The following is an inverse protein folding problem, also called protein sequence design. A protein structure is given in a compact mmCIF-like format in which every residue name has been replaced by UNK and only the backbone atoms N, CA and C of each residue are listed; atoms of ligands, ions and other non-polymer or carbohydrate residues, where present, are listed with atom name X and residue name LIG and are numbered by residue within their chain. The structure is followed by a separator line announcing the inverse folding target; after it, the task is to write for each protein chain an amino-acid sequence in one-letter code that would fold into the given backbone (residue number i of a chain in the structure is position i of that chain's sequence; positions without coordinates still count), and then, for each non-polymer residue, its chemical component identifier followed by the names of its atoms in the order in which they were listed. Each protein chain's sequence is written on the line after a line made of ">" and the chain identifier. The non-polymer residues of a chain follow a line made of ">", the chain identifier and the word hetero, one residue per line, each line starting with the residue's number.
data_IF_405052395941
#
_entry.id   IF_405052395941
#
_cell.length_a   1.000
_cell.length_b   1.000
_cell.length_c   1.000
_cell.angle_alpha   90.00
_cell.angle_beta   90.00
_cell.angle_gamma   90.00
#
_symmetry.space_group_name_H-M   'P 1'
#
loop_
_entity.id
_entity.type
_entity.pdbx_description
1 polymer ?
#
# COMPACT_ATOMS: atom_id res chain seq x y z
N UNK A 1 42.56 -9.30 -2.27
CA UNK A 1 41.99 -10.26 -2.78
C UNK A 1 40.43 -10.41 -3.51
N UNK A 2 40.50 -10.08 -5.40
CA UNK A 2 39.14 -10.31 -5.52
C UNK A 2 38.13 -11.12 -5.07
N UNK A 3 36.82 -10.52 -5.96
CA UNK A 3 36.60 -11.77 -6.83
C UNK A 3 35.64 -10.66 -8.27
N UNK A 4 36.09 -10.56 -9.19
CA UNK A 4 35.95 -10.19 -10.11
C UNK A 4 34.39 -11.37 -10.87
N UNK A 5 33.23 -10.66 -11.02
CA UNK A 5 31.83 -10.90 -11.46
C UNK A 5 31.93 -10.81 -12.76
N UNK A 6 32.18 -12.22 -12.98
CA UNK A 6 32.11 -12.58 -15.03
C UNK A 6 30.91 -12.70 -15.16
N UNK A 7 30.70 -12.45 -16.17
CA UNK A 7 29.06 -12.98 -17.03
C UNK A 7 29.21 -14.67 -17.97
N UNK A 8 28.89 -15.24 -17.85
CA UNK A 8 28.69 -16.83 -18.38
C UNK A 8 29.48 -17.01 -19.52
N UNK A 9 30.84 -17.64 -19.93
CA UNK A 9 31.42 -17.99 -20.74
C UNK A 9 30.66 -18.84 -22.21
N UNK A 10 29.29 -18.98 -21.67
CA UNK A 10 28.62 -19.84 -22.81
C UNK A 10 28.33 -18.70 -24.54
N UNK A 11 28.11 -17.90 -23.73
CA UNK A 11 27.89 -16.59 -24.81
C UNK A 11 28.90 -16.03 -25.21
N UNK A 12 30.77 -15.90 -25.52
CA UNK A 12 31.37 -15.64 -25.93
C UNK A 12 31.60 -16.66 -27.07
N UNK A 13 31.35 -18.01 -26.66
CA UNK A 13 31.61 -19.48 -27.96
C UNK A 13 31.07 -19.31 -28.78
N UNK A 14 29.75 -18.84 -28.40
CA UNK A 14 28.47 -18.27 -30.06
C UNK A 14 28.21 -17.39 -30.73
N UNK A 15 29.08 -16.11 -30.18
CA UNK A 15 29.51 -14.88 -30.43
C UNK A 15 30.86 -15.34 -31.97
N UNK A 16 31.72 -16.27 -31.43
CA UNK A 16 32.72 -16.59 -32.44
C UNK A 16 32.79 -17.35 -33.48
N UNK A 17 31.39 -18.34 -32.97
CA UNK A 17 30.78 -19.46 -33.77
C UNK A 17 30.10 -18.58 -35.22
N UNK A 18 29.33 -17.69 -34.64
CA UNK A 18 28.33 -16.86 -35.68
C UNK A 18 29.23 -15.88 -36.24
N UNK A 19 30.26 -15.42 -36.40
CA UNK A 19 31.25 -14.80 -37.36
C UNK A 19 30.77 -13.33 -37.21
N UNK A 20 30.99 -13.21 -35.77
CA UNK A 20 30.98 -12.10 -35.57
C UNK A 20 31.99 -11.26 -34.86
N UNK A 21 33.10 -11.75 -35.34
CA UNK A 21 34.98 -11.22 -35.39
C UNK A 21 34.99 -9.58 -34.97
N UNK A 22 34.25 -8.57 -36.05
CA UNK A 22 34.67 -7.61 -36.01
C UNK A 22 33.99 -6.25 -36.10
N UNK A 23 33.22 -5.79 -34.85
CA UNK A 23 32.67 -4.68 -34.52
C UNK A 23 31.78 -4.58 -33.16
N UNK A 24 31.86 -5.68 -32.23
CA UNK A 24 31.23 -5.46 -31.10
C UNK A 24 32.19 -4.45 -29.92
N UNK A 25 32.76 -3.54 -30.07
CA UNK A 25 33.26 -2.75 -29.71
C UNK A 25 32.65 -2.03 -28.04
N UNK A 26 33.07 -3.19 -26.80
CA UNK A 26 33.22 -2.97 -25.46
C UNK A 26 33.15 -1.92 -25.11
N UNK A 27 32.10 -0.63 -24.71
CA UNK A 27 32.42 -0.06 -23.72
C UNK A 27 32.29 -0.53 -22.38
N UNK A 28 33.49 -0.61 -21.96
CA UNK A 28 33.44 -0.68 -20.72
C UNK A 28 33.76 0.39 -19.76
N UNK A 29 32.75 1.16 -18.93
CA UNK A 29 32.78 2.05 -18.51
C UNK A 29 33.73 1.78 -17.11
N UNK A 30 34.88 2.23 -17.11
CA UNK A 30 36.01 1.94 -15.50
C UNK A 30 35.25 3.43 -14.72
N UNK A 31 35.34 2.32 -13.90
CA UNK A 31 34.79 3.11 -12.16
C UNK A 31 35.25 5.03 -11.96
N UNK A 32 34.50 5.62 -12.41
CA UNK A 32 34.58 6.93 -12.37
C UNK A 32 34.35 7.01 -13.69
N UNK A 33 34.09 7.27 -14.85
CA UNK A 33 34.14 7.53 -16.18
C UNK A 33 32.69 7.74 -16.21
N UNK A 34 32.51 9.37 -16.99
CA UNK A 34 31.25 9.65 -17.11
C UNK A 34 30.74 9.16 -18.36
N UNK A 35 29.46 8.53 -18.81
CA UNK A 35 29.18 8.31 -19.93
C UNK A 35 28.33 9.26 -20.38
N UNK A 36 28.38 9.43 -21.84
CA UNK A 36 28.06 10.55 -22.55
C UNK A 36 26.30 10.25 -23.07
N UNK A 37 25.32 11.11 -22.30
CA UNK A 37 24.23 10.68 -22.61
C UNK A 37 24.03 10.18 -24.40
N UNK A 38 24.11 10.31 -25.53
CA UNK A 38 24.45 10.24 -26.63
C UNK A 38 24.79 8.39 -26.52
N UNK A 39 26.16 7.86 -25.80
CA UNK A 39 26.54 6.29 -25.78
C UNK A 39 25.31 5.87 -25.06
N UNK A 40 24.58 6.26 -23.68
CA UNK A 40 23.57 5.76 -23.49
C UNK A 40 22.39 5.59 -24.43
N UNK A 41 22.31 6.85 -25.24
CA UNK A 41 21.16 6.35 -26.37
C UNK A 41 20.97 5.19 -27.34
N UNK A 42 22.20 5.13 -28.07
CA UNK A 42 23.10 4.66 -28.86
C UNK A 42 23.16 2.81 -28.13
N UNK A 43 23.50 2.88 -27.12
CA UNK A 43 23.18 1.39 -26.12
C UNK A 43 22.11 1.09 -26.38
N UNK A 44 20.98 1.88 -25.43
CA UNK A 44 19.56 1.49 -25.46
C UNK A 44 18.89 1.05 -26.67
N UNK A 45 19.24 2.08 -27.78
CA UNK A 45 18.53 1.77 -29.28
C UNK A 45 19.27 0.35 -29.52
N UNK A 46 20.47 -0.56 -29.49
CA UNK A 46 21.11 -1.55 -29.77
C UNK A 46 20.46 -2.46 -29.14
N UNK A 47 20.23 -2.80 -27.60
CA UNK A 47 19.61 -2.88 -26.79
C UNK A 47 17.85 -3.83 -27.42
N UNK A 48 17.18 -2.87 -27.57
CA UNK A 48 16.16 -2.56 -27.60
C UNK A 48 15.94 -3.24 -29.27
N UNK A 49 16.38 -2.69 -29.93
CA UNK A 49 16.64 -3.59 -31.31
C UNK A 49 17.11 -5.05 -31.66
N UNK A 50 18.25 -5.43 -30.89
CA UNK A 50 18.47 -6.71 -30.56
C UNK A 50 17.86 -7.34 -30.01
N UNK A 51 17.06 -7.50 -28.84
CA UNK A 51 16.04 -8.18 -27.83
C UNK A 51 14.75 -7.91 -27.51
N UNK A 52 14.36 -6.51 -28.58
CA UNK A 52 12.51 -5.78 -28.08
C UNK A 52 12.25 -5.98 -26.99
N UNK A 53 13.14 -5.69 -25.87
CA UNK A 53 12.68 -5.83 -24.67
C UNK A 53 13.51 -4.05 -24.14
N UNK A 54 12.29 -3.64 -23.32
CA UNK A 54 13.16 -2.32 -22.40
C UNK A 54 14.42 -2.54 -22.22
N UNK A 55 15.08 -1.35 -22.27
CA UNK A 55 16.87 -1.34 -21.88
C UNK A 55 16.81 -0.92 -20.28
N UNK A 56 15.85 -0.54 -19.67
CA UNK A 56 15.47 -0.86 -18.14
C UNK A 56 15.49 -2.22 -17.61
N UNK A 57 15.29 -3.02 -18.27
CA UNK A 57 15.52 -4.48 -17.99
C UNK A 57 16.66 -4.53 -18.09
N UNK A 58 17.80 -4.34 -18.84
CA UNK A 58 18.83 -4.69 -19.69
C UNK A 58 19.91 -4.38 -17.87
N UNK A 59 20.27 -6.03 -16.97
CA UNK A 59 21.34 -6.11 -16.10
C UNK A 59 20.30 -5.08 -14.45
N UNK A 60 19.60 -5.29 -14.58
CA UNK A 60 18.09 -4.45 -13.66
C UNK A 60 19.51 -3.60 -12.85
N UNK A 61 19.93 -2.40 -13.16
CA UNK A 61 20.40 -1.37 -12.47
C UNK A 61 19.18 0.04 -12.28
N UNK A 62 19.18 -0.57 -10.73
CA UNK A 62 17.89 0.13 -9.76
C UNK A 62 18.21 1.76 -9.86
N UNK A 63 17.52 2.58 -9.74
CA UNK A 63 17.64 3.52 -9.74
C UNK A 63 17.39 4.01 -8.50
N UNK A 64 18.68 4.37 -8.09
CA UNK A 64 19.13 3.82 -6.02
C UNK A 64 18.14 5.52 -5.86
N UNK A 65 17.92 6.57 -6.71
CA UNK A 65 17.14 8.07 -5.77
C UNK A 65 16.03 7.37 -6.12
N UNK A 66 15.26 6.99 -7.00
CA UNK A 66 13.84 6.96 -7.24
C UNK A 66 13.41 5.66 -5.96
N UNK A 67 14.45 4.96 -5.69
CA UNK A 67 14.00 3.52 -4.97
C UNK A 67 14.32 4.51 -3.69
N UNK A 68 15.19 4.98 -3.06
CA UNK A 68 15.41 5.76 -2.09
C UNK A 68 14.21 6.48 -1.59
N UNK A 69 13.49 7.21 -2.48
CA UNK A 69 12.79 8.48 -2.38
C UNK A 69 10.98 7.37 -1.93
N UNK A 70 11.15 6.36 -2.83
CA UNK A 70 10.17 5.33 -2.71
C UNK A 70 10.24 4.92 -1.30
N UNK A 71 11.45 4.22 -0.73
CA UNK A 71 11.24 3.68 0.52
C UNK A 71 11.36 4.31 1.53
N UNK A 72 11.85 5.53 1.50
CA UNK A 72 11.45 6.75 2.80
C UNK A 72 9.89 7.34 2.80
N UNK A 73 9.33 7.52 1.40
CA UNK A 73 7.87 7.73 1.85
C UNK A 73 7.00 6.66 1.88
N UNK A 74 7.33 5.35 1.73
CA UNK A 74 6.50 4.01 2.43
C UNK A 74 6.89 3.73 3.61
N UNK A 75 8.15 4.10 4.67
CA UNK A 75 8.59 3.29 5.22
C UNK A 75 9.27 1.10 5.01
N UNK A 76 9.96 1.25 3.81
CA UNK A 76 10.25 -0.24 3.69
C UNK A 76 11.49 -0.62 4.14
N UNK A 77 12.41 0.49 4.78
CA UNK A 77 13.44 -0.20 5.41
C UNK A 77 13.25 -1.04 6.39
N UNK A 78 12.23 -0.73 7.33
CA UNK A 78 11.92 -1.34 8.63
C UNK A 78 11.06 -2.45 8.04
N UNK A 79 10.85 -2.92 7.15
CA UNK A 79 9.73 -4.01 7.05
C UNK A 79 10.49 -5.12 6.86
N UNK A 80 11.98 -4.71 5.75
CA UNK A 80 12.61 -5.44 5.34
C UNK A 80 14.03 -6.71 6.50
N UNK A 81 13.82 -6.43 7.36
CA UNK A 81 15.08 -6.77 8.32
C UNK A 81 14.61 -7.39 9.39
N UNK A 82 13.25 -7.81 9.73
CA UNK A 82 12.51 -8.44 10.86
C UNK A 82 11.42 -9.78 10.86
N UNK A 83 12.05 -10.58 10.71
CA UNK A 83 10.35 -11.52 10.78
C UNK A 83 8.95 -10.68 10.90
N UNK A 84 7.79 -11.10 10.20
CA UNK A 84 6.62 -10.41 10.08
C UNK A 84 6.64 -9.70 12.00
N UNK A 85 6.75 -8.77 12.63
CA UNK A 85 6.85 -8.01 13.81
C UNK A 85 5.45 -8.32 14.35
N UNK A 86 4.09 -8.86 13.67
CA UNK A 86 2.77 -8.83 13.82
C UNK A 86 2.19 -10.17 13.57
N UNK A 87 2.60 -11.20 13.48
CA UNK A 87 2.18 -12.59 13.78
C UNK A 87 1.64 -12.28 14.69
N UNK A 88 1.95 -11.90 16.03
CA UNK A 88 1.48 -11.77 17.17
C UNK A 88 -0.14 -11.87 17.06
N UNK A 89 -0.77 -11.04 16.04
CA UNK A 89 -1.95 -10.43 16.17
C UNK A 89 -3.20 -11.50 14.80
N UNK A 90 -3.93 -12.78 15.27
CA UNK A 90 -4.26 -13.21 14.65
C UNK A 90 -5.22 -12.22 13.31
N UNK A 91 -5.98 -11.08 14.14
CA UNK A 91 -6.91 -10.47 13.07
C UNK A 91 -6.33 -9.64 12.50
N UNK A 92 -4.98 -9.46 11.92
CA UNK A 92 -3.93 -8.68 11.30
C UNK A 92 -3.76 -9.48 10.07
N UNK A 93 -3.99 -8.86 8.79
CA UNK A 93 -3.84 -9.57 7.40
C UNK A 93 -2.38 -8.77 7.06
N UNK A 94 -1.22 -9.72 7.00
CA UNK A 94 0.17 -9.35 6.24
C UNK A 94 -0.18 -8.33 4.95
N UNK A 95 0.10 -6.71 5.18
CA UNK A 95 -0.06 -6.02 3.28
C UNK A 95 0.97 -6.56 2.77
N UNK A 96 1.05 -6.44 0.98
CA UNK A 96 2.05 -6.91 0.58
C UNK A 96 2.55 -5.58 -0.45
N UNK A 97 2.85 -5.00 -0.94
CA UNK A 97 3.56 -4.09 -1.92
C UNK A 97 4.50 -4.93 -3.03
N UNK A 98 3.60 -4.58 -4.01
CA UNK A 98 5.13 -4.92 -5.51
C UNK A 98 5.05 -3.44 -6.39
N UNK A 99 6.62 -3.17 -6.46
CA UNK A 99 6.88 -2.04 -7.67
C UNK A 99 6.69 -2.43 -8.98
N UNK A 100 5.89 -1.85 -9.79
CA UNK A 100 5.29 -1.92 -10.89
C UNK A 100 5.80 -0.79 -12.34
N UNK A 101 6.74 -1.74 -12.94
CA UNK A 101 7.00 -0.73 -13.97
C UNK A 101 5.97 -0.99 -15.09
N UNK A 102 5.39 -0.06 -16.28
CA UNK A 102 4.61 -0.45 -17.59
C UNK A 102 5.46 0.36 -18.11
N UNK A 103 5.96 -0.39 -19.75
CA UNK A 103 5.98 -0.33 -20.61
C UNK A 103 5.51 0.29 -21.93
N UNK A 104 5.72 1.08 -23.06
CA UNK A 104 4.99 1.15 -23.87
C UNK A 104 5.98 0.83 -25.17
N UNK A 105 5.32 0.28 -26.54
CA UNK A 105 6.07 0.36 -27.86
C UNK A 105 5.57 0.07 -28.62
N UNK A 106 5.45 1.01 -29.76
CA UNK A 106 4.76 1.55 -30.94
C UNK A 106 4.67 1.89 -31.79
N UNK A 107 3.95 2.29 -33.15
CA UNK A 107 4.13 2.91 -33.83
C UNK A 107 2.34 3.06 -34.27
N UNK A 108 2.22 4.45 -34.91
CA UNK A 108 0.96 4.58 -35.25
C UNK A 108 0.90 4.72 -36.82
N UNK A 109 0.23 3.81 -37.52
CA UNK A 109 -0.29 3.91 -38.48
C UNK A 109 -0.26 5.07 -39.26
N UNK A 110 -1.78 6.50 -38.07
CA UNK A 110 -2.12 7.59 -38.29
C UNK A 110 -1.38 8.23 -36.78
N UNK A 111 -1.39 9.47 -37.25
CA UNK A 111 -1.20 10.29 -36.44
C UNK A 111 -2.67 9.99 -35.06
N UNK A 112 -2.35 9.64 -33.80
CA UNK A 112 -3.39 9.53 -32.83
C UNK A 112 -4.09 10.70 -32.53
N UNK A 113 -5.57 10.90 -32.57
CA UNK A 113 -6.12 11.90 -32.44
C UNK A 113 -6.14 12.23 -30.93
N UNK A 114 -5.88 13.72 -30.98
CA UNK A 114 -6.27 14.42 -29.57
C UNK A 114 -7.26 13.73 -28.97
N UNK A 115 -7.95 13.36 -29.28
CA UNK A 115 -9.12 12.59 -28.30
C UNK A 115 -8.99 10.96 -27.59
N UNK A 116 -7.91 10.75 -28.70
CA UNK A 116 -7.48 9.16 -28.15
C UNK A 116 -6.35 8.93 -27.00
N UNK A 117 -6.66 7.89 -26.04
CA UNK A 117 -5.88 7.99 -24.66
C UNK A 117 -6.05 6.76 -23.88
N UNK A 118 -5.04 6.51 -23.34
CA UNK A 118 -4.97 5.23 -22.39
C UNK A 118 -5.37 5.40 -20.76
N UNK A 119 -5.88 4.29 -20.77
CA UNK A 119 -6.07 4.78 -18.91
C UNK A 119 -5.71 3.28 -18.40
N UNK A 120 -4.80 3.35 -17.51
CA UNK A 120 -4.01 2.22 -16.57
C UNK A 120 -5.47 2.27 -15.42
N UNK A 121 -6.09 1.30 -15.10
CA UNK A 121 -6.71 0.90 -13.90
C UNK A 121 -5.65 -0.41 -13.08
N UNK A 122 -6.83 -0.37 -11.56
CA UNK A 122 -6.74 -1.65 -11.19
C UNK A 122 -7.29 -2.89 -11.28
N UNK A 123 -7.43 -4.41 -11.63
CA UNK A 123 -8.24 -5.09 -11.47
C UNK A 123 -8.95 -5.20 -10.66
N UNK A 124 -8.69 -5.53 -9.21
CA UNK A 124 -9.32 -5.56 -8.33
C UNK A 124 -9.00 -4.23 -6.67
N UNK A 125 -9.82 -3.72 -6.04
CA UNK A 125 -9.75 -3.35 -5.22
C UNK A 125 -9.20 -1.73 -5.78
N UNK A 126 -9.63 -0.62 -4.56
CA UNK A 126 -8.30 1.17 -5.09
C UNK A 126 -9.60 0.81 -6.57
N UNK A 127 -10.76 0.75 -7.05
CA UNK A 127 -11.08 0.57 -8.59
C UNK A 127 -11.21 2.23 -9.15
N UNK A 128 -11.10 3.21 -8.39
CA UNK A 128 -11.22 4.65 -8.20
C UNK A 128 -10.10 5.26 -8.89
N UNK A 129 -8.92 4.42 -8.80
CA UNK A 129 -7.86 4.97 -9.63
C UNK A 129 -7.77 4.83 -10.43
N UNK A 130 -7.33 6.00 -11.40
CA UNK A 130 -7.30 5.94 -13.12
C UNK A 130 -6.29 7.01 -13.44
N UNK A 131 -5.53 6.55 -14.23
CA UNK A 131 -4.51 7.57 -14.38
C UNK A 131 -4.42 7.17 -16.45
N UNK A 132 -4.43 8.42 -16.75
CA UNK A 132 -5.13 8.44 -18.43
C UNK A 132 -3.58 9.41 -18.46
N UNK A 133 -3.06 8.90 -19.99
CA UNK A 133 -1.74 9.53 -20.95
C UNK A 133 -2.59 9.00 -22.38
N UNK A 134 -2.37 10.55 -22.64
CA UNK A 134 -2.55 11.09 -24.14
C UNK A 134 -1.98 10.06 -25.21
N UNK A 135 -2.30 9.30 -25.88
CA UNK A 135 -2.11 9.03 -27.45
C UNK A 135 -0.94 9.80 -28.02
N UNK A 136 -1.17 10.82 -28.40
CA UNK A 136 0.42 11.74 -29.01
C UNK A 136 1.21 12.00 -27.90
N UNK A 137 1.62 11.33 -27.31
CA UNK A 137 2.80 11.25 -26.12
C UNK A 137 3.62 10.25 -26.28
N UNK A 138 3.32 9.52 -27.01
CA UNK A 138 3.44 7.68 -27.10
C UNK A 138 4.03 7.04 -28.34
N UNK A 139 3.86 7.62 -29.27
CA UNK A 139 4.22 7.28 -30.61
C UNK A 139 5.67 7.03 -30.65
N UNK A 140 6.11 5.77 -30.46
CA UNK A 140 7.66 5.61 -30.39
C UNK A 140 8.00 3.95 -31.14
N UNK A 141 9.10 4.04 -31.92
CA UNK A 141 10.31 3.02 -32.07
C UNK A 141 10.61 2.25 -31.18
N UNK A 142 11.04 3.04 -29.86
CA UNK A 142 11.77 2.48 -29.00
C UNK A 142 10.54 2.26 -27.58
N UNK A 143 10.89 1.65 -26.62
CA UNK A 143 10.79 0.97 -25.15
C UNK A 143 10.26 2.70 -24.47
N UNK A 144 9.27 2.80 -24.23
CA UNK A 144 9.05 3.79 -23.24
C UNK A 144 8.45 3.43 -21.59
N UNK A 145 9.10 3.85 -20.89
CA UNK A 145 8.98 3.41 -19.31
C UNK A 145 7.53 4.90 -18.93
N UNK A 146 5.95 4.34 -19.15
CA UNK A 146 4.99 5.19 -19.17
C UNK A 146 4.34 5.40 -17.65
N UNK A 147 4.39 4.51 -16.48
CA UNK A 147 4.15 4.42 -15.62
C UNK A 147 5.42 3.59 -14.71
N UNK A 148 5.29 4.08 -13.18
CA UNK A 148 6.09 3.48 -12.51
C UNK A 148 5.45 3.84 -11.23
N UNK A 149 5.05 3.03 -10.50
CA UNK A 149 3.77 2.89 -9.56
C UNK A 149 4.35 1.63 -8.60
N UNK A 150 4.01 2.07 -7.19
CA UNK A 150 3.56 0.74 -6.18
C UNK A 150 2.40 0.96 -5.90
N UNK A 151 2.07 -0.88 -5.91
CA UNK A 151 0.53 -1.70 -6.09
C UNK A 151 0.22 -1.79 -4.85
N UNK A 152 -0.59 -2.71 -4.28
CA UNK A 152 -1.22 -3.17 -3.26
C UNK A 152 -1.32 -5.00 -3.95
N UNK A 153 -0.27 -5.69 -3.41
CA UNK A 153 -0.87 -6.98 -4.20
C UNK A 153 -2.22 -7.96 -4.49
N UNK A 154 -2.92 -7.40 -3.22
CA UNK A 154 -4.64 -7.27 -3.57
C UNK A 154 -5.29 -6.78 -4.57
N UNK A 155 -4.94 -6.18 -5.57
CA UNK A 155 -5.36 -5.62 -6.50
C UNK A 155 -5.61 -6.31 -7.36
N UNK A 156 -4.82 -7.87 -7.55
CA UNK A 156 -4.45 -8.35 -8.16
C UNK A 156 -4.08 -8.65 -9.88
N UNK A 157 -3.75 -7.14 -10.13
CA UNK A 157 -3.38 -7.10 -11.63
C UNK A 157 -3.77 -5.32 -12.16
N UNK A 158 -3.43 -5.17 -12.88
CA UNK A 158 -3.96 -3.94 -13.79
C UNK A 158 -4.73 -3.88 -14.97
N UNK A 159 -5.03 -3.08 -15.66
CA UNK A 159 -5.65 -3.11 -17.11
C UNK A 159 -5.37 -2.04 -17.61
N UNK A 160 -5.03 -1.92 -18.71
CA UNK A 160 -4.31 -0.73 -19.83
C UNK A 160 -6.02 -0.73 -20.74
N UNK A 161 -6.81 0.41 -20.47
CA UNK A 161 -7.98 0.26 -21.31
C UNK A 161 -7.50 1.69 -22.83
N UNK A 162 -8.10 1.12 -23.83
CA UNK A 162 -7.55 2.24 -24.96
C UNK A 162 -8.97 2.82 -25.07
N UNK A 163 -9.18 4.34 -24.84
CA UNK A 163 -10.20 4.71 -25.00
C UNK A 163 -10.51 5.95 -25.86
N UNK A 164 -11.37 6.50 -26.28
CA UNK A 164 -11.60 7.42 -27.12
C UNK A 164 -12.88 9.00 -26.65
N UNK A 165 -11.93 10.00 -26.37
CA UNK A 165 -13.14 11.12 -25.50
C UNK A 165 -14.20 11.33 -26.94
N UNK A 166 -15.39 11.83 -26.55
CA UNK A 166 -16.67 11.92 -27.37
C UNK A 166 -16.97 13.14 -27.42
N UNK A 167 -16.89 14.21 -27.97
CA UNK A 167 -17.49 15.57 -28.50
C UNK A 167 -18.94 15.81 -27.74
N UNK A 168 -18.86 16.58 -26.19
CA UNK A 168 -20.16 17.13 -26.12
C UNK A 168 -19.79 17.70 -24.71
N UNK A 169 -20.79 18.34 -23.96
CA UNK A 169 -21.02 19.02 -22.44
C UNK A 169 -20.83 18.21 -21.43
N UNK A 170 -20.73 16.75 -21.67
CA UNK A 170 -20.03 15.89 -20.42
C UNK A 170 -19.71 15.08 -20.91
N UNK A 171 -17.81 14.81 -20.32
CA UNK A 171 -16.66 14.36 -20.41
C UNK A 171 -16.84 12.70 -20.72
N UNK A 172 -17.96 11.94 -21.27
CA UNK A 172 -17.95 11.07 -21.80
C UNK A 172 -16.50 10.06 -22.70
N UNK A 173 -16.20 9.23 -22.36
CA UNK A 173 -15.04 8.29 -23.14
C UNK A 173 -15.65 6.74 -23.85
N UNK A 174 -15.28 6.92 -24.89
CA UNK A 174 -15.67 5.75 -25.52
C UNK A 174 -14.74 4.46 -25.36
N UNK A 175 -15.25 3.32 -24.45
CA UNK A 175 -14.28 2.26 -24.70
C UNK A 175 -14.02 1.23 -26.10
N UNK A 176 -12.69 1.13 -26.00
CA UNK A 176 -12.57 0.75 -27.47
C UNK A 176 -11.63 -0.52 -27.23
N UNK A 177 -10.50 -0.99 -26.36
CA UNK A 177 -10.03 -1.90 -26.31
C UNK A 177 -9.17 -2.35 -24.83
N UNK A 178 -8.71 -3.14 -24.22
CA UNK A 178 -8.05 -3.74 -23.33
C UNK A 178 -6.91 -5.06 -23.70
N UNK A 179 -5.81 -4.48 -22.42
CA UNK A 179 -5.41 -5.50 -21.91
C UNK A 179 -5.17 -5.50 -20.87
N UNK A 180 -4.44 -6.71 -19.96
CA UNK A 180 -4.92 -7.04 -19.03
C UNK A 180 -3.43 -7.85 -18.65
N UNK A 181 -3.11 -7.67 -17.02
CA UNK A 181 -1.68 -8.10 -16.44
C UNK A 181 -2.27 -8.47 -15.36
N UNK A 182 -2.11 -9.89 -14.76
CA UNK A 182 -2.62 -10.41 -13.54
C UNK A 182 -1.47 -10.34 -13.11
N UNK A 183 -1.15 -10.03 -11.65
CA UNK A 183 -0.04 -10.50 -10.44
C UNK A 183 0.16 -12.11 -10.11
N UNK A 184 -0.86 -12.90 -10.90
CA UNK A 184 -0.48 -14.32 -10.76
C UNK A 184 0.60 -14.65 -11.95
N UNK A 185 0.08 -14.33 -13.33
CA UNK A 185 0.71 -14.23 -14.43
C UNK A 185 1.99 -14.23 -14.39
N UNK A 186 2.00 -12.78 -14.00
CA UNK A 186 3.18 -11.87 -14.52
C UNK A 186 4.18 -12.70 -13.34
N UNK A 187 4.17 -13.18 -11.88
CA UNK A 187 4.51 -14.09 -10.84
C UNK A 187 5.16 -15.47 -11.47
N UNK A 188 4.58 -15.95 -12.85
CA UNK A 188 5.12 -17.14 -12.96
C UNK A 188 6.01 -17.14 -14.05
N UNK A 189 5.96 -16.07 -14.93
CA UNK A 189 7.26 -15.32 -15.45
C UNK A 189 8.59 -15.51 -15.07
N UNK A 190 9.60 -16.15 -15.63
CA UNK A 190 11.01 -15.98 -14.99
C UNK A 190 11.58 -14.51 -14.78
N UNK A 191 10.85 -13.63 -15.84
CA UNK A 191 11.52 -12.19 -15.57
C UNK A 191 10.76 -11.57 -14.93
N UNK A 192 9.56 -11.89 -14.42
CA UNK A 192 8.61 -10.95 -13.21
C UNK A 192 8.15 -10.16 -14.53
N UNK A 193 8.11 -10.59 -15.78
CA UNK A 193 7.90 -9.32 -16.47
C UNK A 193 6.76 -10.13 -17.59
N UNK A 194 5.88 -9.90 -18.53
CA UNK A 194 5.06 -9.93 -19.40
C UNK A 194 4.62 -8.92 -19.72
N UNK A 195 4.53 -9.32 -21.70
CA UNK A 195 4.35 -9.09 -22.76
C UNK A 195 3.19 -8.85 -23.45
N UNK A 196 2.10 -8.17 -23.83
CA UNK A 196 0.89 -8.16 -24.38
C UNK A 196 1.01 -7.49 -25.29
N UNK A 197 0.34 -7.58 -26.65
CA UNK A 197 -0.12 -7.01 -27.58
C UNK A 197 -1.39 -6.40 -27.55
N UNK A 198 -1.29 -4.69 -27.90
CA UNK A 198 -2.46 -4.36 -27.89
C UNK A 198 -2.77 -4.22 -29.93
N UNK A 199 -3.94 -4.61 -30.18
CA UNK A 199 -4.47 -4.72 -31.54
C UNK A 199 -4.26 -3.06 -32.07
N UNK A 200 -3.58 -2.30 -31.84
CA UNK A 200 -3.33 -1.03 -32.41
C UNK A 200 -1.78 -0.92 -32.79
N UNK A 201 -0.96 -2.12 -32.89
CA UNK A 201 0.10 -2.25 -33.27
C UNK A 201 0.95 -1.61 -32.13
N UNK A 202 0.61 -1.92 -30.89
CA UNK A 202 1.24 -0.98 -29.63
C UNK A 202 1.26 -2.79 -28.93
N UNK A 203 2.93 -2.66 -28.37
CA UNK A 203 2.82 -3.13 -27.12
C UNK A 203 3.06 -3.03 -25.67
N UNK A 204 2.42 -3.40 -24.96
CA UNK A 204 2.68 -2.93 -23.35
C UNK A 204 3.69 -4.64 -22.84
N UNK A 205 4.38 -3.66 -22.57
CA UNK A 205 4.79 -4.80 -20.84
C UNK A 205 4.74 -4.27 -19.42
N UNK A 206 4.29 -5.40 -18.27
CA UNK A 206 4.74 -5.11 -17.47
C UNK A 206 5.45 -6.09 -16.64
N UNK A 207 5.92 -4.98 -15.74
CA UNK A 207 7.66 -5.90 -15.11
C UNK A 207 7.33 -5.45 -13.28
N UNK A 208 7.03 -6.45 -12.32
CA UNK A 208 7.04 -6.27 -11.23
C UNK A 208 8.31 -6.97 -10.48
N UNK A 209 8.51 -6.34 -9.03
CA UNK A 209 9.49 -7.10 -7.75
C UNK A 209 8.45 -8.25 -7.39
N UNK A 210 9.38 -9.18 -7.14
CA UNK A 210 8.76 -9.90 -5.80
C UNK A 210 7.43 -9.34 -4.97
N UNK A 211 6.79 -9.63 -4.69
CA UNK A 211 5.78 -9.03 -3.55
C UNK A 211 6.76 -9.18 -1.74
N UNK A 212 6.82 -7.35 -1.23
CA UNK A 212 7.56 -7.49 -0.48
C UNK A 212 6.26 -6.87 1.12
N UNK A 213 6.60 -7.22 1.75
CA UNK A 213 5.63 -6.96 3.32
C UNK A 213 5.85 -5.42 3.23
N UNK A 214 4.84 -4.94 3.07
CA UNK A 214 4.94 -3.54 3.42
C UNK A 214 3.96 -3.60 5.26
N UNK A 215 4.20 -2.12 5.86
CA UNK A 215 3.65 -1.85 7.00
C UNK A 215 2.16 -1.87 6.76
N UNK A 216 1.54 -2.30 8.50
CA UNK A 216 0.09 -1.86 8.44
C UNK A 216 -0.13 -0.58 8.16
N UNK A 217 -1.73 -0.67 6.40
CA UNK A 217 -2.14 0.58 7.26
C UNK A 217 -3.58 0.33 8.11
N UNK A 218 -3.88 1.29 9.04
CA UNK A 218 -5.40 0.94 9.70
C UNK A 218 -5.76 2.19 9.65
N UNK A 219 -6.99 2.12 9.84
CA UNK A 219 -8.51 2.78 9.59
C UNK A 219 -9.49 3.26 10.70
N UNK A 220 -9.53 3.75 12.11
CA UNK A 220 -10.46 4.20 12.38
C UNK A 220 -11.66 4.97 12.64
N UNK A 221 -12.98 4.00 12.22
CA UNK A 221 -14.46 4.20 12.17
C UNK A 221 -15.56 5.19 12.71
N UNK A 222 -16.34 5.70 12.59
CA UNK A 222 -16.77 6.99 13.50
C UNK A 222 -16.92 6.23 14.87
N UNK A 223 -17.32 6.87 15.31
CA UNK A 223 -17.89 6.32 17.10
C UNK A 223 -19.40 5.42 17.30
N UNK A 224 -18.98 4.13 17.95
CA UNK A 224 -20.24 3.94 18.68
C UNK A 224 -19.81 4.32 20.12
N UNK A 225 -21.04 3.81 20.70
CA UNK A 225 -21.13 3.41 22.34
C UNK A 225 -21.07 2.15 23.13
N UNK A 226 -20.59 1.55 23.56
CA UNK A 226 -20.73 0.36 24.51
C UNK A 226 -20.71 0.53 25.96
N UNK A 227 -21.65 -0.13 26.56
CA UNK A 227 -21.43 -0.68 27.83
C UNK A 227 -20.32 -0.92 28.55
N UNK A 228 -20.02 -1.31 29.71
CA UNK A 228 -18.91 -2.30 30.11
C UNK A 228 -18.39 -3.67 29.94
N UNK A 229 -19.40 -4.06 29.62
CA UNK A 229 -19.52 -5.57 29.04
C UNK A 229 -18.78 -5.34 27.77
N UNK A 230 -18.90 -4.23 26.87
CA UNK A 230 -18.71 -4.16 25.13
C UNK A 230 -19.65 -4.61 25.00
N UNK A 231 -20.70 -4.10 24.76
CA UNK A 231 -22.41 -4.49 24.36
C UNK A 231 -22.23 -3.23 23.74
N UNK A 232 -22.44 -2.22 22.42
CA UNK A 232 -23.47 -1.64 21.92
C UNK A 232 -24.87 -1.04 22.92
N UNK A 233 -24.74 0.35 23.40
CA UNK A 233 -25.67 0.84 24.09
C UNK A 233 -26.87 1.01 22.52
N UNK A 234 -28.16 0.39 22.83
CA UNK A 234 -29.01 0.02 22.22
C UNK A 234 -30.23 -0.70 22.54
N UNK A 235 -31.71 -0.13 22.34
CA UNK A 235 -33.51 -0.78 22.72
C UNK A 235 -32.63 -2.28 22.03
N UNK A 236 -32.11 -2.56 21.02
CA UNK A 236 -31.79 -4.20 21.02
C UNK A 236 -31.27 -4.79 22.14
N UNK A 237 -30.36 -4.09 22.32
CA UNK A 237 -29.48 -5.42 23.63
C UNK A 237 -30.77 -4.95 24.71
N UNK A 238 -30.99 -3.78 25.20
CA UNK A 238 -31.54 -4.15 26.31
C UNK A 238 -33.11 -4.94 25.92
N UNK A 239 -34.04 -5.22 25.36
CA UNK A 239 -34.81 -6.07 24.62
C UNK A 239 -34.54 -7.64 25.23
N UNK A 240 -33.00 -8.06 24.55
CA UNK A 240 -32.26 -9.02 24.70
C UNK A 240 -32.02 -9.45 25.98
N UNK A 241 -31.87 -8.65 27.07
CA UNK A 241 -31.24 -8.73 27.95
C UNK A 241 -32.75 -8.54 28.87
N UNK A 242 -34.00 -8.89 28.82
CA UNK A 242 -35.03 -8.28 29.62
C UNK A 242 -35.05 -7.10 30.21
N UNK A 243 -35.05 -5.92 29.27
CA UNK A 243 -34.90 -4.42 29.72
C UNK A 243 -33.75 -4.46 31.36
N UNK A 244 -32.87 -5.03 31.26
CA UNK A 244 -32.05 -5.23 32.38
C UNK A 244 -30.82 -3.72 31.99
N UNK A 245 -30.38 -3.22 32.78
CA UNK A 245 -29.88 -1.92 32.00
C UNK A 245 -28.79 -1.90 31.99
N UNK A 246 -27.56 -1.54 30.88
CA UNK A 246 -26.87 -1.50 30.50
C UNK A 246 -25.54 0.00 31.43
N UNK A 247 -24.95 -0.86 31.93
CA UNK A 247 -23.99 -0.27 32.93
C UNK A 247 -22.71 0.64 32.32
N UNK A 248 -22.17 1.66 32.44
CA UNK A 248 -21.05 2.44 31.98
C UNK A 248 -21.14 2.67 30.39
N UNK A 249 -19.95 3.91 30.26
CA UNK A 249 -20.53 4.38 29.04
C UNK A 249 -18.81 4.47 28.06
N UNK A 250 -18.87 3.85 27.16
CA UNK A 250 -17.39 3.76 26.43
C UNK A 250 -17.53 4.20 24.76
N UNK A 251 -16.65 5.58 24.84
CA UNK A 251 -16.64 5.98 23.09
C UNK A 251 -15.52 4.69 22.22
N UNK A 252 -16.34 3.85 21.24
CA UNK A 252 -15.73 2.74 20.79
C UNK A 252 -15.44 3.09 19.37
N UNK A 253 -14.24 2.55 18.96
CA UNK A 253 -13.97 2.94 17.49
C UNK A 253 -13.59 1.45 16.81
N UNK A 254 -14.44 1.22 15.68
CA UNK A 254 -13.68 -0.03 15.05
C UNK A 254 -12.43 0.36 14.11
N UNK A 255 -11.42 -0.41 14.43
CA UNK A 255 -10.48 -0.49 13.70
C UNK A 255 -10.13 -1.33 12.40
N UNK A 256 -10.17 -0.47 11.37
CA UNK A 256 -9.95 -1.47 9.91
C UNK A 256 -8.40 -1.67 9.60
N UNK A 257 -8.17 -2.75 8.77
CA UNK A 257 -6.98 -3.19 7.90
C UNK A 257 -7.45 -2.61 6.87
N UNK A 258 -5.56 -2.45 5.78
CA UNK A 258 -5.75 -2.10 4.46
C UNK A 258 -6.91 -2.81 3.78
N UNK A 259 -7.41 -4.24 4.05
CA UNK A 259 -8.40 -4.62 3.32
C UNK A 259 -9.78 -4.23 3.39
N UNK A 260 -10.27 -3.21 4.21
CA UNK A 260 -11.63 -2.90 5.75
C UNK A 260 -12.20 -3.86 6.41
N UNK A 261 -11.55 -4.71 6.90
CA UNK A 261 -11.35 -5.90 8.07
C UNK A 261 -11.33 -5.35 9.31
N UNK A 262 -12.69 -5.72 9.75
CA UNK A 262 -12.56 -5.29 11.10
C UNK A 262 -11.25 -5.65 11.72
N UNK A 263 -10.44 -5.42 12.44
CA UNK A 263 -9.35 -5.80 13.16
C UNK A 263 -8.72 -5.82 14.54
N UNK A 264 -9.34 -4.53 15.28
CA UNK A 264 -9.32 -4.40 16.49
C UNK A 264 -10.51 -3.58 16.98
N UNK A 265 -11.13 -3.60 18.13
CA UNK A 265 -12.04 -2.44 18.71
C UNK A 265 -11.03 -1.65 19.99
N UNK A 266 -11.15 0.02 19.54
CA UNK A 266 -10.59 0.63 20.66
C UNK A 266 -11.71 1.09 21.96
N UNK A 267 -11.77 0.80 22.62
CA UNK A 267 -12.77 1.76 24.08
C UNK A 267 -11.85 2.47 24.55
N UNK A 268 -12.33 3.58 24.90
CA UNK A 268 -11.99 4.69 26.13
C UNK A 268 -13.29 4.93 26.98
N UNK A 269 -13.39 4.74 28.05
CA UNK A 269 -14.16 5.00 29.37
C UNK A 269 -14.13 6.34 29.42
N UNK A 270 -15.78 6.70 29.03
CA UNK A 270 -15.86 8.03 29.06
C UNK A 270 -17.07 8.82 30.62
N UNK A 271 -17.85 7.84 30.87
CA UNK A 271 -19.13 7.85 31.70
C UNK A 271 -19.29 6.62 32.45
N UNK A 272 -19.84 6.66 33.64
CA UNK A 272 -20.10 5.80 34.68
C UNK A 272 -21.47 5.91 34.60
N UNK A 273 -21.96 4.92 35.33
CA UNK A 273 -23.91 4.93 35.62
C UNK A 273 -24.70 4.23 34.65
N UNK A 274 -26.03 3.96 34.50
CA UNK A 274 -26.74 3.28 33.86
C UNK A 274 -27.59 3.86 32.87
N UNK A 275 -27.69 3.21 31.82
CA UNK A 275 -28.27 3.54 30.43
C UNK A 275 -29.74 2.57 30.62
N UNK A 276 -31.01 3.35 30.88
CA UNK A 276 -32.09 2.76 30.59
C UNK A 276 -32.96 4.12 30.07
N UNK A 277 -33.76 2.90 29.34
CA UNK A 277 -35.11 3.85 28.50
C UNK A 277 -36.04 4.94 28.91
N UNK A 278 -35.77 6.03 28.95
CA UNK A 278 -36.19 7.12 29.77
C UNK A 278 -35.74 7.44 31.08
N UNK A 279 -34.39 7.16 31.16
CA UNK A 279 -33.82 7.71 32.41
C UNK A 279 -32.40 8.28 32.68
N UNK A 280 -31.65 8.73 32.91
CA UNK A 280 -30.33 9.28 33.91
C UNK A 280 -29.10 9.54 32.72
N UNK A 281 -28.45 10.43 32.37
CA UNK A 281 -27.95 10.65 31.57
C UNK A 281 -26.51 10.49 32.22
N UNK A 282 -25.70 9.69 31.70
CA UNK A 282 -24.38 8.80 31.87
C UNK A 282 -23.54 10.02 32.57
N UNK A 283 -22.69 9.75 34.14
CA UNK A 283 -22.19 10.75 34.55
C UNK A 283 -20.81 10.47 33.75
N UNK A 284 -20.09 11.60 33.36
CA UNK A 284 -18.90 11.82 32.90
C UNK A 284 -18.18 11.36 33.87
N UNK A 285 -17.01 10.63 33.06
CA UNK A 285 -15.79 10.31 34.13
C UNK A 285 -14.82 11.29 33.74
N UNK A 286 -13.80 11.79 35.15
CA UNK A 286 -13.22 12.73 35.43
C UNK A 286 -11.56 12.23 34.42
N UNK A 287 -10.96 12.93 34.08
CA UNK A 287 -10.04 12.43 33.15
C UNK A 287 -9.28 11.41 33.77
N UNK A 288 -8.73 11.78 34.40
CA UNK A 288 -7.52 10.97 35.63
C UNK A 288 -8.25 9.40 35.84
N UNK A 289 -9.60 9.37 35.20
CA UNK A 289 -10.14 8.29 35.49
C UNK A 289 -10.19 7.10 34.29
N UNK A 290 -9.72 8.40 33.20
CA UNK A 290 -10.21 7.57 32.10
C UNK A 290 -9.10 6.49 31.42
N UNK A 291 -9.78 5.05 30.88
CA UNK A 291 -8.83 3.70 30.84
C UNK A 291 -9.32 4.11 28.79
N UNK A 292 -8.12 3.26 28.12
CA UNK A 292 -8.21 2.73 27.05
C UNK A 292 -7.87 1.47 27.11
N UNK A 293 -9.02 0.33 26.37
CA UNK A 293 -8.81 -0.87 25.98
C UNK A 293 -8.57 -0.93 24.25
N UNK A 294 -7.81 -1.96 23.90
CA UNK A 294 -7.49 -2.52 23.09
C UNK A 294 -7.69 -3.63 22.71
N UNK A 295 -9.24 -4.32 21.77
CA UNK A 295 -9.16 -5.45 21.89
C UNK A 295 -9.42 -6.03 20.66
N UNK A 296 -8.82 -7.27 20.47
CA UNK A 296 -8.20 -8.03 19.37
C UNK A 296 -9.58 -8.77 18.43
N UNK A 297 -9.77 -8.38 17.27
CA UNK A 297 -10.96 -8.75 16.28
C UNK A 297 -12.00 -8.04 16.23
N UNK A 298 -12.69 -8.82 14.95
CA UNK A 298 -14.30 -7.76 14.51
C UNK A 298 -15.22 -8.58 16.04
N UNK A 299 -16.41 -6.93 15.73
CA UNK A 299 -17.45 -7.39 16.44
C UNK A 299 -17.99 -8.43 16.46
N UNK A 300 -18.75 -8.50 17.42
CA UNK A 300 -20.05 -10.31 17.25
C UNK A 300 -21.19 -9.62 16.91
N UNK A 301 -21.73 -9.50 15.78
CA UNK A 301 -23.36 -8.81 15.25
C UNK A 301 -24.51 -9.59 15.86
N UNK A 302 -24.97 -8.90 16.51
CA UNK A 302 -26.45 -10.12 16.42
C UNK A 302 -27.10 -10.48 15.17
N UNK A 303 -27.56 -11.72 15.01
CA UNK A 303 -28.24 -12.07 14.30
C UNK A 303 -29.42 -11.23 13.06
N UNK A 304 -30.35 -10.44 13.81
CA UNK A 304 -31.55 -9.93 14.02
C UNK A 304 -31.21 -8.40 12.96
N UNK A 305 -29.47 -8.18 13.73
CA UNK A 305 -29.49 -6.53 13.47
C UNK A 305 -28.07 -6.20 12.86
N UNK A 306 -27.64 -6.30 11.72
CA UNK A 306 -26.52 -6.24 10.93
C UNK A 306 -25.59 -5.03 11.66
N UNK A 307 -26.32 -4.02 12.21
CA UNK A 307 -25.40 -2.63 13.24
C UNK A 307 -25.14 -2.93 14.40
N UNK A 308 -26.03 -3.65 14.76
CA UNK A 308 -25.69 -3.63 16.57
C UNK A 308 -24.98 -4.99 17.14
N UNK A 309 -24.11 -5.05 18.09
CA UNK A 309 -22.90 -6.38 18.43
C UNK A 309 -22.31 -5.93 19.93
N UNK A 310 -21.42 -7.20 19.87
CA UNK A 310 -20.71 -6.68 20.97
C UNK A 310 -19.11 -6.47 20.57
N UNK A 311 -18.39 -6.03 21.40
CA UNK A 311 -16.73 -5.64 21.10
C UNK A 311 -16.29 -6.90 21.58
N UNK A 312 -15.01 -7.42 20.60
CA UNK A 312 -14.08 -8.75 20.83
C UNK A 312 -14.25 -8.91 22.54
N UNK A 313 -13.79 -10.02 22.95
CA UNK A 313 -13.48 -10.46 24.76
C UNK A 313 -12.00 -9.85 24.61
N UNK A 314 -10.90 -10.56 23.52
CA UNK A 314 -9.63 -10.77 23.57
C UNK A 314 -8.99 -9.37 24.09
N UNK A 315 -8.74 -8.36 25.09
CA UNK A 315 -7.93 -7.41 25.18
C UNK A 315 -6.32 -7.64 24.99
N UNK A 316 -5.91 -7.20 23.86
CA UNK A 316 -4.48 -7.04 24.11
C UNK A 316 -3.43 -5.91 24.29
N UNK A 317 -4.29 -4.82 24.76
CA UNK A 317 -3.43 -4.05 24.93
C UNK A 317 -4.33 -2.92 26.38
N UNK A 318 -3.58 -2.22 27.20
CA UNK A 318 -4.34 -1.08 27.63
C UNK A 318 -3.46 -0.08 28.04
N UNK A 319 -4.57 1.05 28.62
CA UNK A 319 -3.92 2.48 28.57
C UNK A 319 -4.69 3.26 29.67
N UNK A 320 -4.09 3.90 30.50
CA UNK A 320 -4.39 4.24 31.68
C UNK A 320 -3.42 5.96 31.74
N UNK A 321 -3.88 6.69 32.20
CA UNK A 321 -3.76 8.49 32.12
C UNK A 321 -3.11 8.59 33.15
N UNK A 322 -1.82 9.07 33.10
CA UNK A 322 -1.08 9.76 34.00
C UNK A 322 -1.01 10.56 34.68
N UNK A 323 -1.18 11.01 36.06
CA UNK A 323 -1.36 12.13 37.18
C UNK A 323 -0.72 13.51 36.34
N UNK A 324 0.50 13.42 35.61
CA UNK A 324 1.33 14.82 35.24
C UNK A 324 0.44 15.37 34.01
N UNK A 325 -0.66 15.84 34.82
CA UNK A 325 -1.59 16.68 33.43
C UNK A 325 -1.26 18.25 33.79
N UNK A 326 -0.35 18.54 32.34
CA UNK A 326 0.07 19.96 32.44
C UNK A 326 -1.39 20.81 31.16
N UNK A 327 -1.71 21.53 31.19
CA UNK A 327 -3.05 22.44 30.34
C UNK A 327 -3.09 21.78 29.08
N UNK A 328 -1.96 21.22 28.28
CA UNK A 328 -1.86 21.11 26.67
C UNK A 328 -0.66 19.87 26.63
N UNK A 329 -1.23 18.98 27.75
CA UNK A 329 -0.38 17.55 27.56
C UNK A 329 -1.11 16.42 28.51
N UNK A 330 -1.28 15.37 27.87
CA UNK A 330 -1.78 14.76 27.88
C UNK A 330 -0.99 12.96 27.85
N UNK A 331 -0.72 12.62 29.02
CA UNK A 331 0.44 11.34 29.31
C UNK A 331 -0.47 10.12 29.44
N UNK A 332 -0.51 8.98 28.87
CA UNK A 332 -1.02 7.39 28.86
C UNK A 332 0.33 6.76 29.12
N UNK A 333 0.39 5.71 30.02
CA UNK A 333 1.58 4.63 30.28
C UNK A 333 0.45 3.69 29.74
N UNK A 334 0.89 2.69 28.93
CA UNK A 334 0.08 1.85 27.83
C UNK A 334 0.61 0.37 28.79
N UNK A 335 -0.24 -0.29 28.61
CA UNK A 335 0.31 -1.85 29.09
C UNK A 335 1.77 -2.99 28.88
N UNK A 336 1.83 -2.02 27.71
CA UNK A 336 3.36 -2.39 26.79
C UNK A 336 5.02 -2.04 28.00
N UNK A 337 4.69 -1.05 28.33
CA UNK A 337 5.73 -0.63 29.36
C UNK A 337 6.12 1.13 28.87
N UNK A 338 5.30 0.89 27.19
CA UNK A 338 5.61 2.26 26.79
C UNK A 338 4.56 3.76 27.34
N UNK A 339 5.00 4.93 27.81
CA UNK A 339 4.67 5.97 27.88
C UNK A 339 3.97 6.84 26.50
N UNK A 340 3.08 7.16 26.31
CA UNK A 340 2.68 8.17 25.73
C UNK A 340 1.88 9.54 25.55
N UNK A 341 3.24 10.38 25.38
CA UNK A 341 2.71 11.74 25.44
C UNK A 341 2.24 12.15 24.06
N UNK A 342 1.02 13.07 24.15
CA UNK A 342 0.21 13.88 23.59
C UNK A 342 0.19 15.17 23.88
N UNK A 343 1.06 16.14 22.90
CA UNK A 343 0.68 17.21 23.37
C UNK A 343 -0.60 18.29 22.37
N UNK A 344 -0.86 18.79 23.44
CA UNK A 344 -2.56 19.51 22.44
C UNK A 344 -2.03 20.90 22.59
N UNK A 345 -0.91 21.35 21.64
CA UNK A 345 -0.89 22.84 21.01
C UNK A 345 -1.42 23.67 19.67
N UNK A 346 -1.04 24.26 19.37
CA UNK A 346 -0.94 24.72 17.49
C UNK A 346 -0.91 23.89 17.17
N UNK A 347 -0.09 23.04 17.12
CA UNK A 347 0.39 21.70 16.26
C UNK A 347 0.15 20.31 17.38
N UNK A 348 -0.30 19.49 17.30
CA UNK A 348 -0.52 18.26 17.24
C UNK A 348 0.50 17.21 17.39
N UNK A 349 1.23 17.19 18.48
CA UNK A 349 2.26 15.99 18.58
C UNK A 349 1.90 15.02 19.74
N UNK A 350 2.67 13.29 18.82
CA UNK A 350 2.74 12.74 19.75
C UNK A 350 3.97 11.66 20.02
N UNK A 351 4.47 11.32 21.10
CA UNK A 351 5.56 11.25 21.27
C UNK A 351 5.32 9.66 22.39
N UNK A 352 6.36 8.75 21.58
CA UNK A 352 6.25 7.21 22.52
C UNK A 352 7.79 7.11 23.11
N UNK A 353 7.80 6.69 24.60
CA UNK A 353 8.90 7.01 24.45
C UNK A 353 8.57 5.10 25.78
N UNK A 354 9.67 4.45 25.74
CA UNK A 354 10.04 3.25 26.72
C UNK A 354 10.96 3.55 27.33
N UNK A 355 11.00 3.42 28.73
CA UNK A 355 11.21 3.52 29.93
C UNK A 355 12.51 2.47 29.95
N UNK A 356 12.27 1.23 29.37
CA UNK A 356 13.77 0.07 29.18
C UNK A 356 14.51 0.64 28.39
N UNK A 357 14.16 1.70 27.86
CA UNK A 357 16.16 2.58 26.73
C UNK A 357 16.37 2.85 27.58
N UNK A 358 17.17 2.47 28.39
CA UNK A 358 18.42 2.98 29.13
C UNK A 358 19.27 2.00 28.35
N UNK A 359 19.50 2.20 26.95
CA UNK A 359 20.95 1.98 26.61
C UNK A 359 21.88 2.92 26.52
N UNK A 360 22.71 3.26 28.05
CA UNK A 360 23.83 4.16 28.37
C UNK A 360 24.89 4.14 26.87
N UNK A 361 25.21 5.24 26.81
CA UNK A 361 26.43 6.00 26.06
C UNK A 361 26.76 4.44 24.85
#
# INVERSE_FOLDING_TARGET
>A
MNPCQSFPVCYATDMVAMGISDNVAKVGVCYGEVVSNEAVRRTKELWEDAYDEPYDMAGSEVDVGAVSTAREAFYWVPAASEEDANRLYKSLQPRFLIEVYVFLKGEFDKEPTSKEFLRLRTQRCHRSLKLNISMSNLSCKSWQKVWHLYCEFATRGLFIEFRRTLSGCFRKSKFLKNISFSWSDVLHEKALALTEELDVRMRAMASITPPVQAPYLLKCVPDRVTDDGGAMISDVILRMRNYRPQEGRWLTRTVLDHSGRECFVIRMRVGRGIWRRGAETPMAVKWEDRSIEVREGSWSYIASTSSVGYAPEKIVGTGTVMKDHQENKVVWSLSTGDTLTIRLGDELSFQLKNDSSEEEV
#
